data_IF_967391241459
#
_entry.id   IF_967391241459
#
_cell.length_a   1.000
_cell.length_b   1.000
_cell.length_c   1.000
_cell.angle_alpha   90.00
_cell.angle_beta   90.00
_cell.angle_gamma   90.00
#
_symmetry.space_group_name_H-M   'P 1'
#
loop_
_entity.id
_entity.type
_entity.pdbx_description
1 polymer ?
#
# COMPACT_ATOMS: atom_id res chain seq x y z
N UNK A 1 -73.04 -39.95 -26.83
CA UNK A 1 -71.90 -40.86 -27.43
C UNK A 1 -70.97 -40.65 -25.84
N UNK A 2 -70.71 -41.51 -25.06
CA UNK A 2 -69.27 -42.17 -24.84
C UNK A 2 -69.07 -41.16 -23.71
N UNK A 3 -68.91 -41.68 -22.43
CA UNK A 3 -67.92 -42.86 -21.50
C UNK A 3 -66.26 -42.08 -21.76
N UNK A 4 -65.56 -41.98 -20.88
CA UNK A 4 -65.27 -42.50 -19.74
C UNK A 4 -64.81 -41.89 -18.81
N UNK A 5 -64.68 -41.81 -17.57
CA UNK A 5 -64.36 -42.88 -16.54
C UNK A 5 -62.58 -42.56 -16.07
N UNK A 6 -62.40 -42.32 -14.85
CA UNK A 6 -61.34 -43.17 -14.40
C UNK A 6 -59.74 -42.95 -14.15
N UNK A 7 -58.72 -42.60 -13.64
CA UNK A 7 -57.83 -43.23 -13.46
C UNK A 7 -57.04 -42.36 -12.76
N UNK A 8 -56.84 -42.23 -11.45
CA UNK A 8 -56.20 -43.76 -10.47
C UNK A 8 -54.71 -43.53 -10.83
N UNK A 9 -53.45 -43.39 -10.01
CA UNK A 9 -53.13 -43.18 -8.58
C UNK A 9 -51.52 -42.94 -8.36
N UNK A 10 -51.39 -42.35 -7.46
CA UNK A 10 -50.03 -43.02 -6.68
C UNK A 10 -48.82 -43.22 -7.33
N UNK A 11 -47.47 -42.08 -6.83
CA UNK A 11 -46.30 -42.36 -6.45
C UNK A 11 -45.59 -41.05 -5.74
N UNK A 12 -45.86 -40.83 -4.54
CA UNK A 12 -44.74 -41.64 -3.41
C UNK A 12 -43.49 -41.23 -4.41
N UNK A 13 -42.21 -40.21 -2.96
CA UNK A 13 -42.15 -40.09 -2.00
C UNK A 13 -41.05 -38.92 -1.82
N UNK A 14 -41.14 -38.54 -0.17
CA UNK A 14 -40.16 -37.41 0.39
C UNK A 14 -38.93 -37.54 0.12
N UNK A 15 -37.93 -36.80 0.23
CA UNK A 15 -37.00 -36.40 1.01
C UNK A 15 -36.66 -34.84 1.08
N UNK A 16 -36.98 -34.43 1.91
CA UNK A 16 -35.74 -34.13 3.12
C UNK A 16 -34.54 -33.02 2.91
N UNK A 17 -35.15 -31.90 3.53
CA UNK A 17 -34.07 -31.05 4.10
C UNK A 17 -32.54 -30.65 2.87
N UNK A 18 -32.54 -28.75 3.16
CA UNK A 18 -31.85 -28.61 4.21
C UNK A 18 -31.91 -26.95 4.32
N UNK A 19 -32.09 -26.14 5.05
CA UNK A 19 -31.51 -25.47 5.66
C UNK A 19 -31.50 -24.17 4.70
N UNK A 20 -31.57 -22.77 4.90
CA UNK A 20 -31.33 -21.67 4.81
C UNK A 20 -30.86 -20.73 6.41
N UNK A 21 -29.75 -21.82 6.41
CA UNK A 21 -29.05 -21.33 7.73
C UNK A 21 -27.82 -21.55 7.91
N UNK A 22 -26.81 -20.25 7.09
CA UNK A 22 -24.81 -20.78 7.16
C UNK A 22 -24.56 -19.65 7.17
N UNK A 23 -25.10 -18.42 7.94
CA UNK A 23 -24.63 -16.83 7.83
C UNK A 23 -24.42 -16.46 9.27
N UNK A 24 -25.35 -17.04 10.22
CA UNK A 24 -25.87 -16.73 11.52
C UNK A 24 -24.68 -17.37 12.56
N UNK A 25 -23.77 -17.98 11.92
CA UNK A 25 -22.69 -18.49 13.01
C UNK A 25 -21.69 -17.72 13.58
N UNK A 26 -20.97 -16.78 12.38
CA UNK A 26 -19.70 -16.15 13.12
C UNK A 26 -19.59 -15.06 13.39
N UNK A 27 -21.32 -14.53 13.97
CA UNK A 27 -21.17 -13.23 14.37
C UNK A 27 -21.11 -13.73 16.36
N UNK A 28 -21.38 -14.94 16.61
CA UNK A 28 -21.15 -15.50 18.12
C UNK A 28 -19.99 -15.62 18.58
N UNK A 29 -19.04 -15.91 18.61
CA UNK A 29 -17.43 -15.99 18.96
C UNK A 29 -17.21 -15.12 19.39
N UNK A 30 -17.61 -13.56 19.13
CA UNK A 30 -16.89 -12.77 19.96
C UNK A 30 -16.92 -12.34 21.29
N UNK A 31 -17.77 -13.06 21.96
CA UNK A 31 -18.52 -12.66 23.20
C UNK A 31 -18.54 -13.76 23.60
N UNK A 32 -17.10 -14.79 24.16
CA UNK A 32 -17.18 -15.99 24.87
C UNK A 32 -15.80 -16.27 25.32
N UNK A 33 -14.86 -15.08 24.71
CA UNK A 33 -13.45 -15.74 24.66
C UNK A 33 -12.84 -14.27 26.35
N UNK A 34 -13.77 -13.89 26.51
CA UNK A 34 -13.16 -13.11 27.67
C UNK A 34 -13.16 -14.07 29.29
N UNK A 35 -14.31 -14.92 29.23
CA UNK A 35 -14.07 -15.74 30.47
C UNK A 35 -12.99 -17.18 30.89
N UNK A 36 -12.18 -17.30 29.99
CA UNK A 36 -11.05 -18.39 30.13
C UNK A 36 -9.84 -17.85 29.93
N UNK A 37 -9.31 -17.13 30.26
CA UNK A 37 -8.04 -16.67 30.67
C UNK A 37 -6.63 -16.73 29.29
N UNK A 38 -7.41 -17.71 28.00
CA UNK A 38 -6.58 -17.87 26.86
C UNK A 38 -5.40 -16.77 26.48
N UNK A 39 -4.85 -16.69 26.41
CA UNK A 39 -3.57 -15.24 25.82
C UNK A 39 -3.70 -15.90 24.45
N UNK A 40 -4.72 -15.26 23.78
CA UNK A 40 -4.77 -15.71 22.27
C UNK A 40 -3.69 -14.71 21.89
N UNK A 41 -2.83 -15.65 21.17
CA UNK A 41 -1.88 -14.26 20.59
C UNK A 41 -2.65 -13.63 19.54
N UNK A 42 -3.06 -12.40 19.71
CA UNK A 42 -4.05 -11.09 18.82
C UNK A 42 -2.89 -11.12 17.77
N UNK A 43 -3.69 -11.60 16.81
CA UNK A 43 -2.85 -11.29 15.51
C UNK A 43 -3.30 -10.05 15.28
N UNK A 44 -2.52 -9.41 15.36
CA UNK A 44 -2.22 -8.03 15.45
C UNK A 44 -2.34 -7.51 13.81
N UNK A 45 -3.43 -7.32 13.15
CA UNK A 45 -4.12 -7.38 11.68
C UNK A 45 -3.96 -8.46 10.47
N UNK A 46 -4.43 -8.86 10.03
CA UNK A 46 -4.70 -10.62 9.74
C UNK A 46 -4.12 -10.56 8.00
N UNK A 47 -3.19 -9.81 7.82
CA UNK A 47 -3.19 -9.74 6.46
C UNK A 47 -1.66 -10.19 6.61
N UNK A 48 -1.38 -11.85 6.00
CA UNK A 48 0.48 -11.67 6.10
C UNK A 48 0.91 -10.90 4.67
N UNK A 49 1.90 -10.47 5.28
CA UNK A 49 2.88 -9.84 4.15
C UNK A 49 3.36 -10.09 3.03
N UNK A 50 3.56 -11.55 3.20
CA UNK A 50 4.17 -12.34 2.29
C UNK A 50 2.61 -12.60 1.00
N UNK A 51 1.37 -12.32 1.36
CA UNK A 51 0.47 -13.17 1.06
C UNK A 51 -0.15 -11.69 0.10
N UNK A 52 0.55 -10.29 0.32
CA UNK A 52 -0.01 -9.14 -0.30
C UNK A 52 1.20 -8.73 -1.17
N UNK A 53 2.74 -9.79 -0.91
CA UNK A 53 3.78 -9.47 -2.16
C UNK A 53 3.07 -10.63 -2.92
N UNK A 54 2.92 -11.20 -2.86
CA UNK A 54 2.54 -12.67 -3.90
C UNK A 54 1.76 -11.80 -4.82
N UNK A 55 0.28 -11.19 -4.24
CA UNK A 55 -0.46 -10.98 -5.11
C UNK A 55 -0.42 -9.26 -5.69
N UNK A 56 0.66 -8.64 -5.39
CA UNK A 56 1.23 -7.30 -5.76
C UNK A 56 2.09 -8.21 -7.10
N UNK A 57 2.44 -9.28 -6.61
CA UNK A 57 3.72 -9.68 -8.00
C UNK A 57 3.21 -10.64 -8.96
N UNK A 58 1.91 -11.03 -8.64
CA UNK A 58 1.10 -11.54 -9.96
C UNK A 58 0.30 -10.83 -10.68
N UNK A 59 -0.05 -9.28 -10.00
CA UNK A 59 -0.86 -8.23 -10.95
C UNK A 59 -2.14 -8.35 -10.21
N UNK A 60 -2.56 -9.41 -9.21
CA UNK A 60 -3.76 -9.51 -8.43
C UNK A 60 -4.09 -8.15 -7.50
N UNK A 61 -3.87 -6.89 -7.75
CA UNK A 61 -3.61 -5.57 -6.99
C UNK A 61 -5.26 -5.24 -6.84
N UNK A 62 -6.21 -5.70 -7.71
CA UNK A 62 -7.62 -5.23 -7.19
C UNK A 62 -8.27 -6.13 -5.71
N UNK A 63 -7.51 -7.32 -6.14
CA UNK A 63 -8.09 -8.54 -5.05
C UNK A 63 -7.28 -7.64 -3.89
N UNK A 64 -6.23 -7.82 -4.14
CA UNK A 64 -5.78 -6.94 -2.65
C UNK A 64 -6.13 -5.81 -2.02
N UNK A 65 -6.27 -4.98 -2.78
CA UNK A 65 -7.04 -4.06 -2.12
C UNK A 65 -8.26 -3.94 -1.85
N UNK A 66 -9.15 -5.13 -2.17
CA UNK A 66 -10.20 -5.45 -1.61
C UNK A 66 -9.74 -6.14 -0.08
N UNK A 67 -9.57 -6.97 -0.33
CA UNK A 67 -8.91 -7.73 1.14
C UNK A 67 -8.86 -6.51 2.13
N UNK A 68 -7.47 -5.78 1.45
CA UNK A 68 -6.91 -4.84 2.85
C UNK A 68 -8.22 -3.44 3.02
N UNK A 69 -9.24 -2.91 2.15
CA UNK A 69 -10.22 -2.32 2.58
C UNK A 69 -11.47 -3.34 3.31
N UNK A 70 -11.86 -4.56 3.15
CA UNK A 70 -12.40 -5.19 4.01
C UNK A 70 -11.82 -4.99 5.47
N UNK A 71 -10.24 -5.53 5.78
CA UNK A 71 -9.77 -5.53 7.04
C UNK A 71 -9.72 -3.95 7.70
N UNK A 72 -9.63 -2.95 7.15
CA UNK A 72 -9.40 -1.17 7.31
C UNK A 72 -10.67 -1.31 7.96
N UNK A 73 -12.15 -2.08 7.23
CA UNK A 73 -13.28 -1.62 8.18
C UNK A 73 -13.55 -2.57 9.02
N UNK A 74 -13.39 -3.29 9.24
CA UNK A 74 -13.92 -4.40 10.77
C UNK A 74 -12.21 -3.68 11.25
N UNK A 75 -11.46 -3.52 11.41
CA UNK A 75 -10.79 -2.66 12.51
C UNK A 75 -10.99 -1.91 13.08
N UNK A 76 -10.91 -2.14 14.82
CA UNK A 76 -11.16 -1.44 15.91
C UNK A 76 -10.04 -0.28 16.33
N UNK A 77 -9.13 -0.57 15.56
CA UNK A 77 -7.83 0.32 16.13
C UNK A 77 -7.22 0.77 14.76
N UNK A 78 -6.29 2.03 14.92
CA UNK A 78 -5.45 2.86 13.59
C UNK A 78 -4.78 1.81 13.19
N UNK A 79 -5.20 1.69 11.82
CA UNK A 79 -4.79 0.61 10.61
C UNK A 79 -3.27 0.97 10.10
N UNK A 80 -2.42 1.90 10.95
CA UNK A 80 -1.17 2.29 10.14
C UNK A 80 -0.81 1.12 8.56
N UNK A 81 -0.38 0.30 9.49
CA UNK A 81 0.11 -0.69 8.61
C UNK A 81 -0.70 -1.38 7.31
N UNK A 82 -1.95 -1.41 7.29
CA UNK A 82 -2.97 -1.15 6.38
C UNK A 82 -2.92 -0.48 5.67
N UNK A 83 -3.10 1.17 5.85
CA UNK A 83 -2.90 2.34 5.02
C UNK A 83 -1.75 2.23 4.00
N UNK A 84 -0.53 1.63 4.79
CA UNK A 84 0.70 1.85 4.18
C UNK A 84 0.90 0.29 3.08
N UNK A 85 0.06 -0.64 3.77
CA UNK A 85 0.07 -1.76 2.48
C UNK A 85 -0.67 -1.70 1.19
N UNK A 86 -1.81 -0.67 1.77
CA UNK A 86 -2.75 -0.19 0.36
C UNK A 86 -2.02 0.61 -0.76
N UNK A 87 -1.63 1.84 -0.11
CA UNK A 87 -0.27 2.71 -1.08
C UNK A 87 0.56 1.98 -1.66
N UNK A 88 1.20 1.25 -1.28
CA UNK A 88 2.03 0.30 -1.65
C UNK A 88 1.39 -0.62 -2.96
N UNK A 89 0.28 -1.53 -2.44
CA UNK A 89 -0.56 -1.87 -4.28
C UNK A 89 -0.94 -1.11 -4.82
N UNK A 90 -1.44 0.49 -4.55
CA UNK A 90 -1.91 1.44 -5.33
C UNK A 90 -0.67 2.22 -6.41
N UNK A 91 0.60 1.72 -5.66
CA UNK A 91 1.86 2.24 -5.99
C UNK A 91 2.07 1.48 -7.50
N UNK A 92 2.21 0.05 -6.70
CA UNK A 92 2.11 -0.86 -7.84
C UNK A 92 1.44 -1.15 -9.05
N UNK A 93 0.29 -0.12 -9.15
CA UNK A 93 -0.57 -0.33 -10.12
C UNK A 93 -0.13 0.52 -11.43
N UNK A 94 0.66 1.54 -11.29
CA UNK A 94 1.14 2.15 -11.69
C UNK A 94 0.80 3.55 -11.81
N UNK A 95 -0.42 3.85 -10.71
CA UNK A 95 -0.85 5.33 -11.14
C UNK A 95 0.03 5.91 -10.14
N UNK A 96 1.10 6.72 -10.83
CA UNK A 96 1.97 7.74 -9.77
C UNK A 96 1.22 8.86 -9.16
N UNK A 97 -0.06 9.52 -9.90
CA UNK A 97 -1.13 10.54 -9.19
C UNK A 97 -1.67 9.70 -8.03
N UNK A 98 -2.05 8.50 -8.05
CA UNK A 98 -2.91 8.16 -6.70
C UNK A 98 -2.27 7.24 -5.94
N UNK A 99 -0.95 7.30 -6.24
CA UNK A 99 0.02 6.62 -4.98
C UNK A 99 0.93 7.90 -4.57
N UNK A 100 1.05 8.61 -5.27
CA UNK A 100 1.36 10.41 -4.43
C UNK A 100 0.37 10.89 -3.51
N UNK A 101 -0.82 10.85 -4.28
CA UNK A 101 -1.65 11.17 -2.86
C UNK A 101 -2.45 10.44 -1.64
N UNK A 102 -1.71 9.09 -2.10
CA UNK A 102 -1.90 8.38 -1.05
C UNK A 102 -0.76 8.57 -0.02
N UNK A 103 0.05 8.60 -0.62
CA UNK A 103 1.65 8.82 0.33
C UNK A 103 1.39 10.18 0.56
N UNK A 104 1.26 11.16 0.58
CA UNK A 104 1.20 12.73 1.03
C UNK A 104 0.02 12.64 2.08
N UNK A 105 -0.93 11.54 2.07
CA UNK A 105 -2.10 11.09 3.25
C UNK A 105 -1.31 10.70 4.55
N UNK A 106 -0.60 9.53 4.09
CA UNK A 106 -0.10 9.12 5.29
C UNK A 106 1.02 9.85 6.00
N UNK A 107 1.80 10.51 5.18
CA UNK A 107 3.31 11.83 5.82
C UNK A 107 2.27 12.74 6.73
N UNK A 108 0.90 13.23 6.40
CA UNK A 108 0.25 13.80 6.97
C UNK A 108 -0.46 13.46 8.70
N UNK A 109 -0.62 12.06 8.19
CA UNK A 109 -1.31 11.96 9.37
C UNK A 109 -0.40 10.69 10.24
N UNK A 110 0.78 10.66 9.60
CA UNK A 110 1.41 9.25 10.78
C UNK A 110 3.20 10.34 9.89
N UNK A 111 3.28 11.52 10.23
CA UNK A 111 4.71 12.16 10.09
C UNK A 111 5.86 11.67 11.02
N UNK A 112 5.77 10.49 11.74
CA UNK A 112 7.05 9.85 12.32
C UNK A 112 7.39 8.07 11.81
N UNK A 113 6.62 8.17 10.20
CA UNK A 113 7.01 6.84 9.75
C UNK A 113 8.04 7.26 8.52
N UNK A 114 9.16 6.66 8.10
CA UNK A 114 10.31 7.26 7.26
C UNK A 114 9.80 6.40 5.95
N UNK A 115 9.20 5.74 5.92
CA UNK A 115 8.80 4.75 4.53
C UNK A 115 7.72 5.42 3.56
N UNK A 116 6.96 6.12 3.92
CA UNK A 116 5.90 7.23 3.11
C UNK A 116 7.19 8.53 2.64
N UNK A 117 7.62 9.01 2.89
CA UNK A 117 8.97 10.04 2.66
C UNK A 117 9.81 9.14 1.68
N UNK A 118 10.56 8.14 1.40
CA UNK A 118 11.16 7.33 1.16
C UNK A 118 10.33 6.58 -0.50
N UNK A 119 8.74 6.38 -0.19
CA UNK A 119 7.81 6.08 -1.14
C UNK A 119 7.42 7.39 -2.18
N UNK A 120 7.63 8.32 -1.77
CA UNK A 120 6.76 9.58 -2.44
C UNK A 120 8.44 10.07 -3.06
N UNK A 121 9.31 9.77 -2.31
CA UNK A 121 10.50 10.43 -3.48
C UNK A 121 10.95 9.18 -4.31
N UNK A 122 10.50 8.52 -4.24
CA UNK A 122 10.72 7.57 -5.50
C UNK A 122 9.87 7.71 -6.44
N UNK A 123 8.86 8.55 -6.81
CA UNK A 123 8.02 8.68 -6.93
C UNK A 123 8.24 9.82 -8.16
N UNK A 124 8.95 11.26 -7.20
CA UNK A 124 9.48 12.25 -8.01
C UNK A 124 10.67 11.54 -8.60
N UNK A 125 11.54 11.49 -8.20
CA UNK A 125 12.75 10.71 -8.65
C UNK A 125 12.20 10.34 -10.13
N UNK A 126 11.29 9.47 -10.39
CA UNK A 126 10.99 8.42 -11.85
C UNK A 126 10.29 9.82 -12.42
N UNK A 127 10.06 10.95 -11.54
CA UNK A 127 9.81 12.24 -12.57
C UNK A 127 10.05 13.30 -12.90
N UNK A 128 11.57 12.94 -12.60
CA UNK A 128 12.60 13.90 -13.13
C UNK A 128 12.74 15.09 -11.73
N UNK A 129 11.83 14.88 -10.72
CA UNK A 129 12.00 15.80 -9.91
C UNK A 129 13.13 15.60 -8.41
N UNK A 130 14.54 15.72 -8.91
CA UNK A 130 15.22 15.34 -8.00
C UNK A 130 14.96 15.93 -6.40
N UNK A 131 15.45 17.20 -6.47
CA UNK A 131 14.82 18.27 -5.66
C UNK A 131 14.00 17.99 -4.24
N UNK A 132 12.76 17.77 -5.20
CA UNK A 132 11.46 17.23 -4.25
C UNK A 132 11.88 15.71 -3.57
N UNK A 133 12.50 15.15 -4.26
CA UNK A 133 12.44 13.92 -3.89
C UNK A 133 13.24 13.69 -3.21
N UNK A 134 14.93 14.62 -3.08
CA UNK A 134 15.71 14.74 -2.23
C UNK A 134 15.68 15.23 -0.99
N UNK A 135 14.76 16.80 -0.71
CA UNK A 135 13.78 17.01 0.47
C UNK A 135 13.02 15.92 1.32
N UNK A 136 12.08 15.19 0.13
CA UNK A 136 11.63 14.54 0.53
C UNK A 136 12.14 13.28 1.57
N UNK A 137 13.40 13.07 1.24
CA UNK A 137 14.21 11.63 1.92
C UNK A 137 15.07 12.74 3.36
N UNK A 138 15.84 13.69 2.98
CA UNK A 138 15.91 14.35 4.17
C UNK A 138 14.91 14.82 5.13
N UNK A 139 13.77 15.03 4.80
CA UNK A 139 12.47 15.08 5.67
C UNK A 139 12.20 13.76 6.61
N UNK A 140 12.54 12.64 6.09
CA UNK A 140 12.34 11.29 6.59
C UNK A 140 13.39 11.18 7.35
N UNK A 141 14.36 11.48 7.18
CA UNK A 141 15.97 10.80 7.98
C UNK A 141 15.48 11.94 9.27
N UNK A 142 15.11 13.22 9.55
CA UNK A 142 14.48 13.72 10.75
C UNK A 142 13.28 12.52 11.46
N UNK A 143 12.94 11.54 10.66
CA UNK A 143 11.96 10.89 11.92
C UNK A 143 12.54 9.46 12.10
N UNK A 144 13.68 8.96 11.34
CA UNK A 144 14.46 8.01 11.55
C UNK A 144 15.73 7.92 11.29
N UNK A 145 16.51 8.38 12.06
CA UNK A 145 18.13 8.63 11.72
C UNK A 145 18.52 7.30 10.87
N UNK A 146 18.10 6.27 11.27
CA UNK A 146 18.64 4.83 11.37
C UNK A 146 18.37 4.13 9.44
N UNK A 147 17.06 4.90 9.04
CA UNK A 147 16.31 3.90 8.18
C UNK A 147 17.28 4.10 7.27
N UNK A 148 18.45 2.63 6.59
CA UNK A 148 19.01 2.57 5.75
C UNK A 148 18.67 2.71 3.98
N UNK A 149 17.65 2.56 3.88
CA UNK A 149 16.91 2.95 2.61
C UNK A 149 16.58 4.38 2.17
N UNK A 150 16.62 5.30 2.87
CA UNK A 150 16.67 6.40 2.50
C UNK A 150 18.14 6.76 1.98
N UNK A 151 18.89 6.40 2.87
CA UNK A 151 20.63 6.74 2.39
C UNK A 151 20.97 6.16 1.03
N UNK A 152 20.52 4.94 0.90
CA UNK A 152 20.97 4.61 -0.35
C UNK A 152 20.07 4.72 -1.62
N UNK A 153 18.57 5.79 -1.57
CA UNK A 153 18.11 6.89 -2.82
C UNK A 153 18.29 7.95 -2.34
N UNK A 154 19.12 8.59 -1.39
CA UNK A 154 19.58 10.04 -1.37
C UNK A 154 21.13 9.78 -2.13
N UNK A 155 22.18 9.01 -2.30
CA UNK A 155 22.89 8.66 -2.95
C UNK A 155 22.53 8.29 -4.24
N UNK A 156 21.97 7.53 -4.95
CA UNK A 156 21.04 7.77 -6.18
C UNK A 156 20.75 9.16 -6.33
N UNK A 157 19.94 9.62 -5.92
CA UNK A 157 19.36 10.75 -6.11
C UNK A 157 20.51 11.87 -6.38
N UNK A 158 21.78 11.96 -5.39
CA UNK A 158 22.71 13.31 -5.40
C UNK A 158 23.50 12.59 -6.68
N UNK A 159 23.71 11.05 -6.90
CA UNK A 159 24.52 10.81 -8.13
C UNK A 159 23.87 11.69 -9.59
N UNK A 160 23.17 11.27 -9.65
CA UNK A 160 21.91 11.86 -10.70
C UNK A 160 22.02 13.10 -10.90
N UNK A 161 21.95 14.12 -9.83
CA UNK A 161 21.89 15.79 -10.39
C UNK A 161 23.09 16.20 -10.02
N UNK A 162 24.48 15.61 -9.84
CA UNK A 162 25.83 15.74 -10.37
C UNK A 162 26.35 15.86 -11.26
N UNK A 163 25.57 14.62 -12.25
CA UNK A 163 25.72 14.25 -13.35
C UNK A 163 25.20 15.05 -14.25
N UNK A 164 23.91 15.34 -13.94
CA UNK A 164 23.25 16.21 -15.05
C UNK A 164 23.81 17.57 -14.57
N UNK A 165 24.57 18.05 -13.82
CA UNK A 165 25.10 19.75 -13.59
C UNK A 165 26.21 19.47 -14.17
N UNK A 166 26.98 18.36 -13.68
CA UNK A 166 28.31 18.07 -15.16
C UNK A 166 28.16 18.28 -16.68
N UNK A 167 26.68 17.11 -16.91
CA UNK A 167 26.34 17.07 -18.54
C UNK A 167 26.44 18.91 -19.06
N UNK A 168 25.28 19.61 -17.87
CA UNK A 168 25.00 20.81 -18.16
C UNK A 168 26.04 21.89 -18.45
N UNK A 169 27.25 21.70 -17.45
CA UNK A 169 28.70 22.28 -17.65
C UNK A 169 29.72 22.27 -18.69
N UNK A 170 29.35 20.88 -19.60
CA UNK A 170 30.13 20.37 -20.78
C UNK A 170 29.16 21.28 -21.68
N UNK A 171 28.24 20.78 -21.61
CA UNK A 171 27.09 20.89 -23.10
C UNK A 171 25.92 21.50 -22.49
N UNK A 172 25.71 22.86 -22.43
CA UNK A 172 24.61 23.73 -22.11
C UNK A 172 23.37 23.41 -22.47
N UNK A 173 23.51 22.56 -23.86
CA UNK A 173 22.23 22.64 -24.60
C UNK A 173 22.09 20.38 -24.60
N UNK A 174 22.57 20.23 -23.84
CA UNK A 174 22.46 18.74 -23.60
C UNK A 174 20.60 18.39 -23.24
N UNK A 175 20.05 17.81 -23.95
CA UNK A 175 18.75 17.48 -23.86
C UNK A 175 18.46 16.89 -21.85
N UNK A 176 19.71 16.39 -21.31
CA UNK A 176 19.49 16.08 -20.26
C UNK A 176 20.03 17.11 -18.68
N UNK A 177 20.03 18.00 -19.64
CA UNK A 177 20.44 19.20 -18.69
C UNK A 177 18.88 20.02 -18.95
N UNK A 178 18.45 20.54 -17.40
CA UNK A 178 17.55 21.26 -17.53
C UNK A 178 18.26 22.76 -17.25
N UNK A 179 18.33 23.48 -18.18
CA UNK A 179 18.82 25.36 -18.00
C UNK A 179 17.80 25.37 -16.71
N UNK A 180 16.65 25.54 -16.93
CA UNK A 180 15.94 26.47 -15.68
C UNK A 180 16.12 25.72 -13.85
N UNK A 181 17.36 24.80 -13.98
CA UNK A 181 17.90 24.65 -12.92
C UNK A 181 19.41 24.73 -12.34
N UNK A 182 20.02 25.84 -11.82
CA UNK A 182 21.29 25.96 -11.98
C UNK A 182 22.29 24.87 -11.23
N UNK A 183 23.03 24.63 -11.52
CA UNK A 183 24.05 24.21 -10.93
C UNK A 183 24.20 23.89 -9.16
N UNK A 184 23.81 22.89 -8.66
CA UNK A 184 23.57 22.47 -7.49
C UNK A 184 25.31 21.92 -7.20
N UNK A 185 25.97 22.97 -6.80
CA UNK A 185 27.08 22.31 -6.31
C UNK A 185 27.23 21.60 -4.97
N UNK A 186 28.18 20.40 -5.18
CA UNK A 186 28.91 19.92 -3.63
C UNK A 186 28.21 20.88 -2.38
N UNK A 187 28.98 22.21 -2.43
CA UNK A 187 28.73 22.92 -0.93
C UNK A 187 27.18 23.52 -1.09
N UNK A 188 26.09 23.10 -2.21
CA UNK A 188 24.81 23.69 -2.16
C UNK A 188 24.00 22.45 -1.77
N UNK A 189 24.49 21.48 -1.31
CA UNK A 189 23.35 20.23 -0.58
C UNK A 189 23.82 20.97 0.66
N UNK A 190 22.80 21.10 1.49
CA UNK A 190 22.60 21.42 2.72
C UNK A 190 23.37 20.51 3.60
N UNK A 191 24.58 20.66 3.91
CA UNK A 191 24.95 19.91 4.86
C UNK A 191 23.95 19.45 5.46
N UNK A 192 24.45 17.98 5.86
CA UNK A 192 23.45 17.48 7.26
C UNK A 192 24.32 18.02 8.13
N UNK A 193 24.20 19.04 8.81
CA UNK A 193 25.09 20.08 9.86
C UNK A 193 24.65 19.53 10.79
N UNK A 194 24.90 18.90 11.72
CA UNK A 194 25.07 18.36 13.27
C UNK A 194 23.64 18.04 14.29
#
# INVERSE_FOLDING_TARGET
MRFDLKSSAKGRTNFLIASSRSISLLKFFAALVVALGLNIPTAVYGIDPKVLETMIGSGETDAALDLIDAEIASSTSNPVDLLFARARVIDATGNAKKAEHAYRELITRYPARPEPYNNLARIYSAQGKLDQASSLLRAGLYTDPTYRMIFDNLTRIYTEQAARSLSMALDPNDPKSDPSQPFETLNEIPTLSN
#
